data_IF_413808157783
#
_entry.id   IF_413808157783
#
_cell.length_a   1.000
_cell.length_b   1.000
_cell.length_c   1.000
_cell.angle_alpha   90.00
_cell.angle_beta   90.00
_cell.angle_gamma   90.00
#
_symmetry.space_group_name_H-M   'P 1'
#
loop_
_entity.id
_entity.type
_entity.pdbx_description
1 polymer ?
#
# COMPACT_ATOMS: atom_id res chain seq x y z
N UNK A 1 44.44 -1.95 -39.13
CA UNK A 1 43.34 -3.01 -40.00
C UNK A 1 42.69 -3.77 -39.14
N UNK A 2 41.75 -3.93 -38.25
CA UNK A 2 40.30 -2.89 -39.09
C UNK A 2 39.54 -4.09 -39.64
N UNK A 3 38.44 -4.94 -38.71
CA UNK A 3 37.35 -5.47 -39.16
C UNK A 3 36.57 -6.90 -39.85
N UNK A 4 35.89 -7.55 -38.98
CA UNK A 4 34.63 -7.81 -38.83
C UNK A 4 34.80 -9.35 -40.14
N UNK A 5 34.24 -9.94 -40.37
CA UNK A 5 32.51 -10.67 -40.33
C UNK A 5 32.69 -12.23 -40.19
N UNK A 6 31.65 -12.29 -38.85
CA UNK A 6 29.73 -12.59 -39.13
C UNK A 6 29.99 -13.90 -40.21
N UNK A 7 29.20 -15.00 -39.04
CA UNK A 7 27.99 -15.69 -39.32
C UNK A 7 28.17 -16.76 -37.83
N UNK A 8 27.43 -16.49 -36.99
CA UNK A 8 26.10 -16.78 -36.68
C UNK A 8 25.58 -18.22 -37.50
N UNK A 9 25.34 -19.16 -36.20
CA UNK A 9 24.52 -20.23 -36.27
C UNK A 9 24.46 -20.78 -35.32
N UNK A 10 22.95 -20.76 -34.67
CA UNK A 10 22.15 -21.58 -34.02
C UNK A 10 22.59 -21.96 -32.34
N UNK A 11 22.01 -20.90 -31.60
CA UNK A 11 21.95 -21.08 -30.20
C UNK A 11 20.44 -21.02 -30.29
N UNK A 12 19.95 -22.96 -29.75
CA UNK A 12 18.97 -23.28 -29.40
C UNK A 12 19.10 -23.26 -27.87
N UNK A 13 18.74 -22.00 -27.19
CA UNK A 13 18.88 -21.90 -25.95
C UNK A 13 17.03 -22.14 -25.39
N UNK A 14 16.61 -23.41 -25.31
CA UNK A 14 15.16 -23.56 -24.64
C UNK A 14 15.68 -24.95 -23.55
N UNK A 15 15.13 -24.75 -22.60
CA UNK A 15 15.34 -25.95 -21.34
C UNK A 15 16.92 -26.05 -20.75
N UNK A 16 16.91 -24.80 -20.13
CA UNK A 16 17.58 -24.39 -18.78
C UNK A 16 16.64 -24.94 -17.64
N UNK A 17 16.45 -26.04 -17.09
CA UNK A 17 16.15 -26.19 -15.91
C UNK A 17 16.51 -25.23 -14.61
N UNK A 18 15.61 -24.54 -13.79
CA UNK A 18 16.23 -23.49 -12.80
C UNK A 18 16.31 -24.51 -11.71
N UNK A 19 17.29 -25.38 -12.04
CA UNK A 19 17.67 -25.93 -10.57
C UNK A 19 18.68 -25.08 -9.22
N UNK A 20 18.17 -24.64 -8.50
CA UNK A 20 18.96 -23.91 -7.51
C UNK A 20 18.90 -22.15 -7.48
N UNK A 21 18.58 -21.49 -6.86
CA UNK A 21 18.68 -20.13 -7.03
C UNK A 21 19.35 -19.18 -7.99
N UNK A 22 18.59 -18.60 -8.66
CA UNK A 22 19.13 -17.36 -9.92
C UNK A 22 19.74 -16.35 -8.64
N UNK A 23 21.38 -16.58 -9.28
CA UNK A 23 22.02 -15.45 -8.85
C UNK A 23 22.12 -14.13 -9.91
N UNK A 24 21.31 -14.08 -10.37
CA UNK A 24 20.23 -12.67 -11.17
C UNK A 24 20.03 -11.75 -10.25
N UNK A 25 20.99 -10.65 -9.71
CA UNK A 25 20.79 -9.72 -8.94
C UNK A 25 19.58 -8.97 -9.24
N UNK A 26 19.12 -8.32 -11.15
CA UNK A 26 18.63 -7.90 -11.46
C UNK A 26 17.66 -8.78 -12.03
N UNK A 27 17.07 -10.09 -12.09
CA UNK A 27 15.86 -10.56 -11.86
C UNK A 27 15.03 -10.65 -11.03
N UNK A 28 13.65 -10.46 -11.29
CA UNK A 28 12.90 -10.24 -10.10
C UNK A 28 12.56 -11.71 -9.06
N UNK A 29 12.90 -12.71 -9.93
CA UNK A 29 12.75 -13.90 -9.05
C UNK A 29 14.02 -13.69 -8.15
N UNK A 30 15.50 -13.72 -8.46
CA UNK A 30 16.54 -13.37 -7.96
C UNK A 30 16.54 -11.91 -6.89
N UNK A 31 15.87 -11.36 -6.75
CA UNK A 31 15.60 -10.13 -5.82
C UNK A 31 14.44 -10.57 -5.01
N UNK A 32 12.93 -11.17 -5.52
CA UNK A 32 12.39 -12.16 -4.33
C UNK A 32 13.14 -13.00 -3.28
N UNK A 33 14.05 -13.84 -3.60
CA UNK A 33 14.76 -14.91 -2.66
C UNK A 33 15.91 -14.43 -2.53
N UNK A 34 16.59 -13.41 -2.93
CA UNK A 34 17.30 -12.27 -2.22
C UNK A 34 17.03 -12.00 -1.08
N UNK A 35 15.63 -11.03 -0.74
CA UNK A 35 14.48 -10.75 -0.25
C UNK A 35 14.34 -11.84 1.29
N UNK A 36 14.02 -12.54 0.55
CA UNK A 36 13.84 -13.94 1.36
C UNK A 36 14.49 -14.31 2.10
N UNK A 37 16.09 -14.65 1.95
CA UNK A 37 16.93 -14.90 2.13
C UNK A 37 17.79 -14.05 3.43
N UNK A 38 17.55 -12.91 2.93
CA UNK A 38 18.08 -11.49 4.07
C UNK A 38 16.79 -11.11 5.53
N UNK A 39 15.80 -12.07 5.26
CA UNK A 39 14.58 -11.64 5.75
C UNK A 39 14.86 -12.45 7.20
N UNK A 40 15.05 -14.19 6.46
CA UNK A 40 15.48 -15.11 7.19
C UNK A 40 16.63 -14.95 8.25
N UNK A 41 18.21 -14.36 7.58
CA UNK A 41 19.17 -14.03 8.14
C UNK A 41 18.84 -13.25 9.64
N UNK A 42 17.99 -11.77 8.55
CA UNK A 42 17.70 -10.78 9.93
C UNK A 42 16.82 -11.36 11.23
N UNK A 43 15.87 -12.36 10.71
CA UNK A 43 14.86 -12.97 12.03
C UNK A 43 15.83 -14.25 12.85
N UNK A 44 16.80 -14.72 11.84
CA UNK A 44 17.73 -15.30 13.11
C UNK A 44 18.58 -14.92 13.95
N UNK A 45 19.40 -13.80 13.40
CA UNK A 45 19.76 -12.90 13.79
C UNK A 45 19.35 -12.07 15.21
N UNK A 46 18.32 -11.96 15.17
CA UNK A 46 16.92 -11.09 16.15
C UNK A 46 16.97 -11.64 17.22
N UNK A 47 16.32 -13.58 16.57
CA UNK A 47 15.71 -14.34 17.83
C UNK A 47 17.22 -14.81 18.04
N UNK A 48 18.61 -15.06 18.17
CA UNK A 48 19.75 -15.34 18.71
C UNK A 48 19.81 -14.57 19.54
N UNK A 49 20.09 -13.07 19.27
CA UNK A 49 20.90 -11.67 19.96
C UNK A 49 19.33 -11.97 21.44
N UNK A 50 18.26 -12.20 21.37
CA UNK A 50 16.87 -12.58 21.67
C UNK A 50 17.00 -13.36 22.81
N UNK A 51 18.31 -14.51 22.62
CA UNK A 51 18.57 -15.55 23.29
C UNK A 51 20.12 -15.32 23.75
N UNK A 52 20.65 -14.37 24.16
CA UNK A 52 22.14 -13.74 24.28
C UNK A 52 23.02 -13.86 23.52
N UNK A 53 22.75 -14.53 22.00
CA UNK A 53 23.79 -15.52 21.05
C UNK A 53 24.81 -14.38 20.80
N UNK A 54 25.80 -14.51 20.19
CA UNK A 54 26.63 -13.64 19.10
C UNK A 54 27.13 -12.11 19.92
N UNK A 55 27.00 -11.79 20.87
CA UNK A 55 27.65 -10.80 22.00
C UNK A 55 29.04 -10.57 21.85
N UNK A 56 29.80 -9.92 21.38
CA UNK A 56 31.29 -9.55 21.45
C UNK A 56 31.43 -9.65 23.16
N UNK A 57 32.61 -10.67 23.13
CA UNK A 57 33.10 -10.27 24.90
C UNK A 57 33.73 -8.78 25.46
N UNK A 58 33.95 -8.26 24.34
CA UNK A 58 34.22 -6.48 24.92
C UNK A 58 33.08 -6.46 25.36
N UNK A 59 32.14 -6.15 25.08
CA UNK A 59 30.47 -5.80 25.54
C UNK A 59 29.71 -6.21 26.27
N UNK A 60 30.20 -8.17 26.70
CA UNK A 60 29.14 -8.86 27.17
C UNK A 60 29.56 -8.57 29.13
N UNK A 61 30.59 -7.94 29.29
CA UNK A 61 30.53 -7.29 30.64
C UNK A 61 29.65 -6.01 30.93
N UNK A 62 28.96 -5.46 30.14
CA UNK A 62 27.98 -4.49 30.56
C UNK A 62 26.99 -4.57 29.68
N UNK A 63 25.53 -4.23 30.00
CA UNK A 63 24.02 -4.22 29.45
C UNK A 63 24.02 -3.39 28.97
N UNK A 64 24.62 -1.97 28.90
CA UNK A 64 24.16 -0.96 28.51
C UNK A 64 24.82 -1.40 26.90
N UNK A 65 26.16 -0.90 27.00
CA UNK A 65 27.08 -1.77 25.94
C UNK A 65 26.61 -2.82 25.14
N UNK A 66 26.37 -3.84 25.59
CA UNK A 66 25.74 -4.76 25.11
C UNK A 66 24.07 -4.55 24.34
N UNK A 67 23.64 -3.73 24.77
CA UNK A 67 22.44 -3.35 24.07
C UNK A 67 22.53 -2.57 23.08
N UNK A 68 23.43 -1.85 23.26
CA UNK A 68 23.82 0.05 22.16
C UNK A 68 24.18 -1.14 20.62
N UNK A 69 25.18 -2.17 20.85
CA UNK A 69 26.04 -2.87 20.26
C UNK A 69 24.97 -3.87 19.09
N UNK A 70 23.87 -4.75 19.83
CA UNK A 70 22.54 -5.10 19.80
C UNK A 70 22.29 -4.29 18.84
N UNK A 71 21.38 -3.34 19.25
CA UNK A 71 20.81 -2.24 18.03
C UNK A 71 21.16 -1.39 17.14
N UNK A 72 22.62 -1.44 17.67
CA UNK A 72 23.56 -1.06 15.94
C UNK A 72 23.37 -1.86 15.09
N UNK A 73 24.04 -3.44 15.39
CA UNK A 73 24.21 -4.40 14.75
C UNK A 73 22.54 -4.57 13.71
N UNK A 74 21.16 -4.47 14.75
CA UNK A 74 20.09 -5.20 14.28
C UNK A 74 19.86 -3.59 13.44
N UNK A 75 20.12 -2.16 13.54
CA UNK A 75 19.88 -1.37 13.01
C UNK A 75 20.27 -1.77 11.15
N UNK A 76 21.55 -1.78 10.94
CA UNK A 76 22.50 -2.40 10.11
C UNK A 76 21.72 -3.37 9.12
N UNK A 77 21.38 -4.83 9.71
CA UNK A 77 21.03 -5.94 9.18
C UNK A 77 19.68 -5.27 8.48
N UNK A 78 18.60 -4.87 9.30
CA UNK A 78 17.36 -4.33 8.75
C UNK A 78 17.40 -3.20 7.79
N UNK A 79 18.30 -2.01 7.87
CA UNK A 79 18.52 -1.38 6.53
C UNK A 79 18.83 -1.80 5.11
N UNK A 80 19.80 -3.15 5.57
CA UNK A 80 19.75 -4.12 4.20
C UNK A 80 18.91 -5.19 3.65
N UNK A 81 17.81 -5.46 4.62
CA UNK A 81 16.47 -6.24 4.37
C UNK A 81 15.91 -4.91 3.88
N UNK A 82 15.70 -3.83 4.34
CA UNK A 82 14.42 -3.11 3.81
C UNK A 82 15.23 -2.17 2.24
N UNK A 83 16.15 -2.33 1.84
CA UNK A 83 17.27 -2.09 0.76
C UNK A 83 16.54 -3.52 -0.29
N UNK A 84 16.90 -4.59 0.05
CA UNK A 84 16.47 -5.42 -1.03
C UNK A 84 14.91 -5.97 -1.45
N UNK A 85 14.34 -5.21 0.14
CA UNK A 85 12.72 -5.31 -0.01
C UNK A 85 12.54 -4.51 -1.21
N UNK A 86 12.74 -2.77 -1.09
CA UNK A 86 12.71 -1.70 -1.95
C UNK A 86 13.08 -2.57 -3.36
N UNK A 87 14.10 -3.18 -3.68
CA UNK A 87 14.83 -3.63 -4.94
C UNK A 87 14.05 -4.61 -5.23
N UNK A 88 13.26 -5.58 -4.77
CA UNK A 88 12.08 -6.56 -5.15
C UNK A 88 10.63 -5.87 -5.20
N UNK A 89 10.68 -5.01 -4.65
CA UNK A 89 9.08 -3.88 -5.15
C UNK A 89 9.18 -3.05 -6.30
N UNK A 90 10.49 -2.44 -6.65
CA UNK A 90 10.97 -2.05 -8.15
C UNK A 90 10.54 -3.27 -9.01
N UNK A 91 11.56 -4.23 -9.16
CA UNK A 91 11.72 -5.34 -9.83
C UNK A 91 10.62 -6.48 -10.10
N UNK A 92 9.58 -5.94 -8.95
CA UNK A 92 7.74 -6.31 -9.07
C UNK A 92 6.86 -5.29 -9.86
N UNK A 93 7.03 -4.32 -9.47
CA UNK A 93 6.21 -3.26 -10.87
C UNK A 93 6.86 -3.07 -11.94
N UNK A 94 8.03 -3.26 -12.38
CA UNK A 94 8.43 -3.26 -13.83
C UNK A 94 7.85 -4.45 -14.47
N UNK A 95 7.28 -5.67 -13.58
CA UNK A 95 6.88 -6.78 -14.25
C UNK A 95 4.76 -6.76 -14.14
N UNK A 96 4.82 -5.80 -13.43
CA UNK A 96 3.08 -5.62 -13.38
C UNK A 96 2.44 -5.26 -14.90
N UNK A 97 3.27 -4.58 -15.29
CA UNK A 97 2.71 -4.31 -16.55
C UNK A 97 2.46 -4.98 -17.87
N UNK A 98 2.90 -6.16 -17.35
CA UNK A 98 3.05 -7.37 -18.65
C UNK A 98 1.92 -8.16 -17.94
N UNK A 99 1.70 -8.39 -16.68
CA UNK A 99 1.02 -9.01 -15.97
C UNK A 99 -0.45 -9.15 -16.60
N UNK A 100 -0.50 -7.33 -15.98
CA UNK A 100 -2.23 -6.82 -16.00
C UNK A 100 -2.19 -6.49 -17.66
N UNK A 101 -1.29 -6.15 -18.66
CA UNK A 101 -1.62 -6.62 -19.88
C UNK A 101 -1.91 -7.92 -20.56
N UNK A 102 -1.37 -9.05 -19.95
CA UNK A 102 -2.22 -10.27 -19.85
C UNK A 102 -3.80 -10.62 -19.50
N UNK A 103 -3.70 -9.66 -18.27
CA UNK A 103 -4.84 -9.76 -17.62
C UNK A 103 -6.17 -9.19 -18.10
N UNK A 104 -5.78 -7.95 -18.91
CA UNK A 104 -6.62 -7.68 -19.96
C UNK A 104 -7.29 -8.32 -20.84
N UNK A 105 -6.17 -8.66 -21.82
CA UNK A 105 -6.47 -9.18 -22.85
C UNK A 105 -6.56 -10.64 -22.82
N UNK A 106 -6.54 -10.97 -21.77
CA UNK A 106 -7.13 -12.18 -21.08
C UNK A 106 -8.65 -12.09 -21.12
N UNK A 107 -9.18 -11.29 -20.31
CA UNK A 107 -10.88 -10.80 -20.39
C UNK A 107 -10.95 -10.60 -21.76
N UNK A 108 -10.29 -10.03 -22.31
CA UNK A 108 -10.91 -10.01 -24.05
C UNK A 108 -11.44 -10.99 -24.42
N UNK A 109 -10.04 -11.97 -24.57
CA UNK A 109 -10.59 -13.44 -25.03
C UNK A 109 -11.72 -14.22 -24.26
N UNK A 110 -11.89 -14.12 -22.86
CA UNK A 110 -13.02 -14.72 -22.26
C UNK A 110 -14.04 -13.82 -23.06
N UNK A 111 -14.36 -13.07 -22.93
CA UNK A 111 -15.66 -12.12 -23.67
C UNK A 111 -15.92 -12.80 -24.87
N UNK A 112 -14.88 -12.86 -25.85
CA UNK A 112 -14.53 -13.39 -27.20
C UNK A 112 -15.37 -14.81 -26.62
N UNK A 113 -15.01 -15.54 -26.28
CA UNK A 113 -15.70 -17.10 -25.99
C UNK A 113 -16.59 -16.81 -25.25
N UNK A 114 -17.26 -16.16 -24.56
CA UNK A 114 -18.79 -16.26 -24.02
C UNK A 114 -19.49 -15.93 -25.01
N UNK A 115 -19.14 -14.91 -25.96
CA UNK A 115 -19.66 -14.23 -26.88
C UNK A 115 -20.11 -15.27 -27.97
N UNK A 116 -19.09 -15.87 -28.59
CA UNK A 116 -19.23 -17.48 -29.41
C UNK A 116 -19.67 -18.43 -28.85
N UNK A 117 -19.94 -18.58 -27.89
CA UNK A 117 -20.17 -20.05 -27.13
C UNK A 117 -21.71 -19.14 -27.13
N UNK A 118 -22.24 -18.33 -26.49
CA UNK A 118 -23.52 -18.02 -26.65
C UNK A 118 -24.02 -17.57 -27.88
N UNK A 119 -23.56 -17.68 -29.16
CA UNK A 119 -23.53 -17.86 -30.23
C UNK A 119 -24.21 -18.67 -31.23
N UNK A 120 -23.77 -20.01 -30.48
CA UNK A 120 -24.55 -20.82 -30.72
C UNK A 120 -25.93 -20.87 -30.69
N UNK A 121 -26.98 -21.02 -31.52
CA UNK A 121 -28.19 -21.35 -31.69
C UNK A 121 -28.66 -19.75 -31.73
N UNK A 122 -28.01 -18.69 -31.21
CA UNK A 122 -28.84 -17.66 -31.20
C UNK A 122 -28.34 -16.44 -32.09
N UNK A 123 -27.62 -17.06 -32.89
CA UNK A 123 -26.33 -16.56 -34.18
C UNK A 123 -25.49 -15.04 -33.62
N UNK A 124 -24.61 -14.68 -34.61
CA UNK A 124 -24.08 -13.51 -34.08
C UNK A 124 -25.00 -12.47 -34.59
N UNK A 125 -24.72 -11.33 -33.72
CA UNK A 125 -25.35 -10.14 -33.63
C UNK A 125 -24.27 -8.63 -33.91
N UNK A 126 -25.07 -7.83 -34.29
CA UNK A 126 -23.63 -6.32 -34.63
C UNK A 126 -23.65 -5.85 -32.79
N UNK A 127 -24.58 -6.29 -32.01
CA UNK A 127 -24.31 -5.79 -30.91
C UNK A 127 -22.89 -6.70 -30.24
N UNK A 128 -22.20 -7.80 -30.26
CA UNK A 128 -21.28 -8.88 -29.96
C UNK A 128 -20.43 -7.75 -30.55
N UNK A 129 -20.59 -7.41 -31.89
CA UNK A 129 -19.64 -7.05 -32.65
C UNK A 129 -19.12 -5.76 -31.85
N UNK A 130 -19.86 -5.13 -31.57
CA UNK A 130 -19.86 -3.80 -30.85
C UNK A 130 -19.18 -3.55 -29.11
N UNK A 131 -19.80 -4.79 -28.59
CA UNK A 131 -18.97 -5.10 -27.53
C UNK A 131 -17.74 -5.59 -27.19
N UNK A 132 -17.20 -6.22 -28.65
CA UNK A 132 -16.08 -6.55 -28.37
C UNK A 132 -15.30 -5.77 -29.24
N UNK A 133 -15.49 -4.40 -29.85
CA UNK A 133 -14.92 -3.41 -30.38
C UNK A 133 -14.68 -2.52 -28.94
N UNK A 134 -15.32 -2.23 -28.74
CA UNK A 134 -15.37 -1.65 -26.89
C UNK A 134 -14.11 -1.93 -26.50
N UNK A 135 -14.50 -3.70 -25.70
CA UNK A 135 -13.15 -4.19 -25.03
C UNK A 135 -11.80 -4.02 -25.44
N UNK A 136 -11.98 -3.88 -26.97
CA UNK A 136 -10.81 -3.89 -27.79
C UNK A 136 -9.97 -2.35 -27.59
N UNK A 137 -10.73 -1.56 -27.83
CA UNK A 137 -10.83 -0.27 -27.40
C UNK A 137 -9.72 0.21 -26.32
N UNK A 138 -11.21 -0.19 -25.06
CA UNK A 138 -10.34 0.01 -23.46
C UNK A 138 -9.15 -0.75 -23.53
N UNK A 139 -9.06 -2.30 -24.14
CA UNK A 139 -7.78 -2.89 -23.82
C UNK A 139 -6.45 -2.30 -24.04
N UNK A 140 -6.71 -1.28 -25.86
CA UNK A 140 -5.62 -1.23 -26.00
C UNK A 140 -4.87 -0.06 -25.40
N UNK A 141 -6.34 0.53 -25.02
CA UNK A 141 -5.92 2.43 -24.02
C UNK A 141 -5.20 1.84 -22.84
N UNK A 142 -6.04 0.47 -21.78
CA UNK A 142 -5.18 -0.11 -20.92
C UNK A 142 -3.30 -0.35 -21.07
N UNK A 143 -3.08 -0.55 -22.50
CA UNK A 143 -2.00 -1.02 -22.70
C UNK A 143 -1.04 -0.34 -22.90
N UNK A 144 -1.84 0.75 -23.49
CA UNK A 144 -0.92 2.10 -23.76
C UNK A 144 -0.34 2.79 -22.76
N UNK A 145 -1.56 3.17 -21.64
CA UNK A 145 -1.42 3.41 -20.40
C UNK A 145 -0.31 2.35 -19.68
N UNK A 146 -0.21 1.21 -19.46
CA UNK A 146 0.52 0.29 -19.21
C UNK A 146 1.85 0.49 -19.39
N UNK A 147 2.21 0.69 -20.76
CA UNK A 147 3.37 1.26 -21.69
C UNK A 147 3.60 2.20 -20.94
N UNK A 148 3.32 3.45 -21.16
CA UNK A 148 3.74 4.77 -20.04
C UNK A 148 4.31 4.55 -19.28
N UNK A 149 3.59 4.29 -18.26
CA UNK A 149 3.51 4.24 -16.79
C UNK A 149 3.90 2.89 -16.24
N UNK A 150 5.10 2.09 -17.46
CA UNK A 150 5.66 0.52 -16.61
C UNK A 150 6.74 1.48 -15.70
N UNK A 151 7.04 1.99 -15.53
CA UNK A 151 7.51 2.22 -14.04
C UNK A 151 7.34 3.14 -12.89
N UNK A 152 5.94 2.76 -13.00
CA UNK A 152 5.03 3.29 -11.78
C UNK A 152 4.19 2.23 -11.25
N UNK A 153 4.32 0.79 -11.98
CA UNK A 153 3.19 0.21 -11.59
C UNK A 153 2.05 -0.30 -13.05
N UNK A 154 2.58 0.45 -14.40
CA UNK A 154 1.59 0.51 -15.59
C UNK A 154 0.61 0.93 -15.00
N UNK A 155 -0.98 0.44 -15.41
CA UNK A 155 -2.58 0.98 -15.41
C UNK A 155 -2.75 0.96 -13.76
N UNK A 156 -2.04 0.01 -13.09
CA UNK A 156 -2.01 0.34 -11.51
C UNK A 156 -1.71 1.71 -11.47
N UNK A 157 -0.78 2.17 -12.04
CA UNK A 157 0.04 4.05 -11.52
C UNK A 157 -1.41 4.65 -10.50
N UNK A 158 -2.23 4.92 -11.22
CA UNK A 158 -3.30 5.79 -10.71
C UNK A 158 -4.14 5.33 -9.54
N UNK A 159 -3.96 4.39 -9.36
CA UNK A 159 -4.73 3.45 -8.32
C UNK A 159 -4.10 3.42 -7.02
N UNK A 160 -2.71 3.69 -7.10
CA UNK A 160 -1.10 3.48 -6.18
C UNK A 160 -1.14 5.03 -5.46
N UNK A 161 -1.35 5.00 -4.24
CA UNK A 161 -1.19 6.10 -3.48
C UNK A 161 0.20 6.84 -3.30
N UNK A 162 0.35 7.99 -2.71
CA UNK A 162 1.90 8.71 -2.70
C UNK A 162 2.69 7.76 -1.46
N UNK A 163 1.80 7.00 -0.79
CA UNK A 163 2.53 5.67 0.61
C UNK A 163 2.97 4.57 0.03
N UNK A 164 2.63 4.19 -1.65
CA UNK A 164 3.13 3.21 -2.24
C UNK A 164 2.28 2.14 -1.79
N UNK A 165 0.86 2.55 -1.34
CA UNK A 165 -0.06 1.43 -1.44
C UNK A 165 -1.18 1.57 -2.04
N UNK A 166 -2.00 0.58 -2.24
CA UNK A 166 -3.46 0.70 -3.48
C UNK A 166 -3.86 2.03 -2.61
N UNK A 167 -5.27 2.55 -3.10
CA UNK A 167 -5.81 3.42 -2.67
C UNK A 167 -7.18 2.68 -3.08
N UNK A 168 -8.33 2.51 -2.11
CA UNK A 168 -9.78 1.48 -1.88
C UNK A 168 -10.28 2.77 -2.82
N UNK A 169 -10.43 4.20 -2.33
CA UNK A 169 -11.16 4.96 -2.70
C UNK A 169 -11.06 5.06 -4.67
N UNK A 170 -9.50 5.71 -4.84
CA UNK A 170 -9.15 5.17 -6.29
C UNK A 170 -9.39 4.38 -7.10
N UNK A 171 -9.37 3.19 -6.32
CA UNK A 171 -9.58 1.53 -7.07
C UNK A 171 -11.13 1.69 -7.35
N UNK A 172 -11.97 1.85 -6.67
CA UNK A 172 -13.34 2.16 -6.69
C UNK A 172 -13.75 2.58 -8.14
N UNK A 173 -13.04 4.13 -8.02
CA UNK A 173 -13.52 5.09 -8.72
C UNK A 173 -12.94 4.70 -10.07
N UNK A 174 -11.80 4.05 -10.37
CA UNK A 174 -11.48 3.67 -11.72
C UNK A 174 -12.29 2.35 -12.17
N UNK A 175 -12.82 1.54 -11.53
CA UNK A 175 -13.56 0.66 -11.75
C UNK A 175 -14.88 0.99 -12.33
N UNK A 176 -15.23 2.11 -11.47
CA UNK A 176 -16.79 2.66 -11.99
C UNK A 176 -16.39 3.32 -13.54
N UNK A 177 -15.37 4.42 -13.22
CA UNK A 177 -15.00 5.07 -14.75
C UNK A 177 -14.88 3.81 -15.92
N UNK A 178 -13.76 2.83 -15.45
CA UNK A 178 -13.76 1.54 -16.46
C UNK A 178 -14.92 0.89 -17.46
N UNK A 179 -15.80 0.91 -16.17
CA UNK A 179 -17.22 0.38 -16.81
C UNK A 179 -18.40 1.21 -17.33
N UNK A 180 -18.22 2.17 -16.87
CA UNK A 180 -18.70 3.71 -17.93
C UNK A 180 -18.76 4.19 -18.85
N UNK A 181 -16.81 4.15 -19.15
CA UNK A 181 -16.60 4.45 -20.51
C UNK A 181 -16.58 2.61 -21.48
N UNK A 182 -16.62 1.64 -20.70
CA UNK A 182 -16.86 0.68 -22.09
C UNK A 182 -18.71 0.71 -22.64
N UNK A 183 -19.44 0.97 -21.38
CA UNK A 183 -20.98 0.75 -21.82
C UNK A 183 -21.24 2.18 -22.55
N UNK A 184 -20.28 3.02 -22.71
CA UNK A 184 -20.41 4.49 -24.04
C UNK A 184 -19.81 4.32 -24.77
N UNK A 185 -18.84 3.75 -25.11
CA UNK A 185 -18.34 2.29 -26.17
C UNK A 185 -18.65 1.69 -26.73
N UNK A 186 -19.43 0.83 -26.30
CA UNK A 186 -20.85 -0.19 -26.86
C UNK A 186 -21.44 0.27 -27.41
N UNK A 187 -22.35 1.17 -26.22
CA UNK A 187 -23.93 2.21 -27.28
C UNK A 187 -23.37 3.11 -28.52
N UNK A 188 -22.29 3.31 -28.62
CA UNK A 188 -21.60 4.63 -29.52
C UNK A 188 -20.96 3.46 -30.77
N UNK A 189 -21.11 2.25 -30.57
CA UNK A 189 -20.37 1.63 -31.53
C UNK A 189 -21.94 1.13 -32.25
N UNK A 190 -22.75 0.40 -31.12
CA UNK A 190 -24.04 0.28 -31.86
C UNK A 190 -24.77 1.42 -32.35
N UNK A 191 -24.82 2.71 -32.26
CA UNK A 191 -24.77 3.89 -32.78
C UNK A 191 -24.76 4.05 -34.36
N UNK A 192 -23.46 3.69 -34.30
CA UNK A 192 -22.72 3.98 -35.62
C UNK A 192 -22.79 2.82 -36.84
N UNK A 193 -23.01 1.51 -35.96
CA UNK A 193 -23.46 0.61 -36.74
C UNK A 193 -25.24 0.51 -37.26
N UNK A 194 -25.78 1.10 -36.86
CA UNK A 194 -27.48 1.38 -36.99
C UNK A 194 -27.69 2.00 -38.60
N UNK A 195 -28.15 1.47 -39.02
CA UNK A 195 -28.88 1.93 -40.29
C UNK A 195 -29.76 2.56 -40.32
N UNK A 196 -30.82 1.79 -39.79
CA UNK A 196 -32.50 2.27 -39.50
C UNK A 196 -32.80 3.91 -38.34
N UNK A 197 -33.30 4.75 -38.73
CA UNK A 197 -33.92 6.09 -38.08
C UNK A 197 -34.36 5.51 -36.80
N UNK A 198 -35.44 4.01 -36.49
CA UNK A 198 -35.89 4.42 -35.69
C UNK A 198 -35.00 3.18 -34.41
N UNK A 199 -34.00 2.62 -35.05
CA UNK A 199 -32.89 1.83 -33.89
C UNK A 199 -32.02 3.13 -33.57
N UNK A 200 -32.41 4.14 -34.23
CA UNK A 200 -30.95 5.22 -33.97
C UNK A 200 -31.78 6.17 -32.67
N UNK A 201 -33.23 6.57 -32.48
CA UNK A 201 -33.83 7.20 -31.66
C UNK A 201 -34.05 6.12 -30.64
N UNK A 202 -33.89 4.83 -30.70
CA UNK A 202 -34.28 4.11 -29.57
C UNK A 202 -32.61 4.35 -28.77
N UNK A 203 -31.66 4.09 -29.55
CA UNK A 203 -30.31 4.09 -28.42
C UNK A 203 -29.79 5.40 -28.37
N UNK A 204 -30.26 6.57 -29.02
CA UNK A 204 -30.78 7.87 -27.95
C UNK A 204 -31.89 8.20 -27.06
N UNK A 205 -32.80 7.12 -27.15
CA UNK A 205 -32.93 7.37 -25.99
C UNK A 205 -32.89 6.61 -24.52
N UNK A 206 -32.33 5.91 -24.80
CA UNK A 206 -30.98 5.06 -24.31
C UNK A 206 -29.99 5.79 -23.50
N UNK A 207 -29.50 6.49 -23.56
CA UNK A 207 -28.83 7.33 -23.41
C UNK A 207 -29.13 8.47 -22.66
N UNK A 208 -30.80 8.81 -22.48
CA UNK A 208 -31.45 9.24 -21.59
C UNK A 208 -30.88 9.63 -20.24
N UNK A 209 -30.78 10.68 -19.55
CA UNK A 209 -29.65 11.01 -18.33
C UNK A 209 -30.99 10.09 -17.30
N UNK A 210 -32.59 10.52 -17.60
CA UNK A 210 -33.46 9.76 -16.47
C UNK A 210 -33.21 8.27 -16.27
N UNK A 211 -32.18 7.15 -17.44
CA UNK A 211 -32.35 5.53 -17.19
C UNK A 211 -30.60 5.54 -16.79
N UNK A 212 -29.84 6.54 -17.22
CA UNK A 212 -28.54 6.76 -16.50
C UNK A 212 -28.46 7.38 -15.29
N UNK A 213 -29.35 7.41 -14.43
CA UNK A 213 -29.59 9.04 -13.28
C UNK A 213 -28.59 7.77 -12.31
N UNK A 214 -29.11 7.12 -11.98
CA UNK A 214 -28.35 5.76 -10.79
C UNK A 214 -27.04 5.77 -10.58
N UNK A 215 -26.49 5.27 -11.95
CA UNK A 215 -25.21 5.03 -12.55
C UNK A 215 -24.21 6.14 -12.62
N UNK A 216 -24.98 7.14 -12.74
CA UNK A 216 -24.42 8.59 -13.03
C UNK A 216 -24.17 9.24 -11.55
N UNK A 217 -24.97 9.34 -11.22
CA UNK A 217 -24.47 9.74 -9.39
C UNK A 217 -23.72 8.61 -8.78
N UNK A 218 -23.81 7.15 -8.85
CA UNK A 218 -22.67 6.34 -8.38
C UNK A 218 -21.72 7.14 -8.57
N UNK A 219 -21.07 6.84 -10.04
CA UNK A 219 -19.70 7.24 -10.39
C UNK A 219 -19.67 8.77 -10.15
N UNK A 220 -20.53 9.49 -9.74
CA UNK A 220 -19.79 11.48 -9.63
C UNK A 220 -19.59 11.05 -8.00
N UNK A 221 -20.44 10.50 -7.11
CA UNK A 221 -20.02 10.00 -5.64
C UNK A 221 -18.72 9.38 -5.54
N UNK A 222 -18.64 8.37 -6.51
CA UNK A 222 -17.64 7.55 -6.05
C UNK A 222 -15.88 8.50 -6.28
N UNK A 223 -16.10 9.10 -7.89
CA UNK A 223 -14.73 9.83 -8.08
C UNK A 223 -14.93 11.32 -7.08
N UNK A 224 -15.97 11.91 -6.82
CA UNK A 224 -16.21 12.87 -5.33
C UNK A 224 -15.45 12.34 -4.49
N UNK A 225 -15.57 11.32 -3.33
CA UNK A 225 -14.86 10.38 -2.77
C UNK A 225 -13.54 10.35 -2.63
N UNK A 226 -13.01 9.73 -4.10
CA UNK A 226 -11.63 9.54 -4.52
C UNK A 226 -10.90 10.89 -4.19
N UNK A 227 -11.54 11.98 -4.65
CA UNK A 227 -11.02 13.50 -4.78
C UNK A 227 -10.52 13.61 -3.15
N UNK A 228 -11.94 13.65 -1.98
CA UNK A 228 -12.22 13.82 -1.29
C UNK A 228 -11.49 13.46 0.06
N UNK A 229 -11.21 12.24 -0.28
CA UNK A 229 -10.16 11.32 1.25
C UNK A 229 -8.74 11.62 0.73
N UNK A 230 -8.49 11.94 -0.61
CA UNK A 230 -7.26 12.29 -0.92
C UNK A 230 -6.79 13.70 -0.35
N UNK A 231 -7.66 14.92 -0.33
CA UNK A 231 -7.74 16.17 0.14
C UNK A 231 -7.64 15.92 1.98
N UNK A 232 -8.29 14.90 2.72
CA UNK A 232 -8.41 15.20 4.04
C UNK A 232 -7.45 14.41 4.61
N UNK A 233 -7.09 13.39 3.73
CA UNK A 233 -5.44 12.35 3.97
C UNK A 233 -4.23 13.61 4.34
N UNK A 234 -4.37 14.50 2.90
CA UNK A 234 -3.48 14.97 2.73
C UNK A 234 -3.17 16.19 3.71
N UNK A 235 -4.15 16.99 4.14
CA UNK A 235 -4.46 17.95 4.92
C UNK A 235 -4.52 17.37 6.60
N UNK A 236 -4.62 15.72 6.62
CA UNK A 236 -4.15 15.38 8.33
C UNK A 236 -3.09 15.43 8.43
N UNK A 237 -2.34 14.59 7.29
CA UNK A 237 -0.84 14.47 7.24
C UNK A 237 -0.07 16.03 7.43
N UNK A 238 -0.74 17.13 6.92
CA UNK A 238 -0.16 18.15 6.50
C UNK A 238 0.28 18.90 8.46
N UNK A 239 -1.49 18.72 8.84
CA UNK A 239 -0.99 19.27 10.25
C UNK A 239 -1.12 18.07 11.16
N UNK A 240 -0.50 17.41 10.92
CA UNK A 240 0.17 16.36 11.58
C UNK A 240 -0.64 15.73 12.72
N UNK A 241 -2.28 14.99 12.24
CA UNK A 241 -3.32 14.56 12.96
C UNK A 241 -3.05 13.23 12.49
N UNK A 242 -2.29 12.75 11.25
CA UNK A 242 -2.26 11.22 10.95
C UNK A 242 -0.80 11.03 10.00
N UNK A 243 -0.05 10.21 10.48
CA UNK A 243 1.06 9.64 10.12
C UNK A 243 0.90 8.35 9.30
N UNK A 244 1.27 8.71 7.85
CA UNK A 244 1.58 7.69 7.16
C UNK A 244 3.19 7.36 6.71
N UNK A 245 4.09 6.15 6.61
CA UNK A 245 4.95 5.31 6.37
C UNK A 245 4.44 4.96 5.01
N UNK A 246 5.30 5.13 4.00
CA UNK A 246 5.58 4.37 2.46
C UNK A 246 5.86 3.21 2.84
N UNK A 247 5.11 2.32 2.30
CA UNK A 247 5.49 0.69 2.10
C UNK A 247 6.34 0.47 1.15
N UNK A 248 6.86 -0.56 0.90
CA UNK A 248 8.01 -1.05 0.21
C UNK A 248 7.06 -1.64 -1.17
N UNK A 249 6.16 -2.05 -1.34
CA UNK A 249 5.53 -2.13 -2.67
C UNK A 249 4.19 -2.00 -2.06
N UNK A 250 3.13 -1.72 -3.22
CA UNK A 250 1.75 -2.12 -3.09
C UNK A 250 1.11 -3.51 -3.36
N UNK A 251 0.26 -3.76 -2.44
CA UNK A 251 -0.24 -5.19 -2.28
C UNK A 251 -2.06 -5.25 -2.43
N UNK A 252 -2.38 -5.92 -3.10
CA UNK A 252 -4.00 -6.33 -3.58
C UNK A 252 -5.02 -6.13 -1.99
N UNK A 253 -4.08 -6.58 -1.05
CA UNK A 253 -4.86 -6.49 0.39
C UNK A 253 -4.94 -5.37 1.06
N UNK A 254 -4.22 -4.55 0.11
CA UNK A 254 -4.35 -2.91 0.83
C UNK A 254 -5.63 -2.25 0.55
N UNK A 255 -6.49 -2.84 -0.14
CA UNK A 255 -7.68 -2.53 -0.70
C UNK A 255 -8.73 -3.01 0.58
N UNK A 256 -8.27 -3.63 1.39
CA UNK A 256 -9.41 -4.59 2.67
C UNK A 256 -8.71 -4.18 3.68
N UNK A 257 -7.38 -3.91 4.05
CA UNK A 257 -6.77 -3.47 5.10
C UNK A 257 -6.77 -2.43 5.37
N UNK A 258 -6.34 -2.35 7.11
CA UNK A 258 -5.66 -0.75 7.16
C UNK A 258 -3.99 -0.64 6.98
N UNK A 259 -3.28 0.51 7.47
CA UNK A 259 -1.88 0.18 7.01
C UNK A 259 -1.05 -0.33 8.16
N UNK A 260 -1.41 -0.91 9.20
CA UNK A 260 -0.97 -2.23 10.04
C UNK A 260 -1.22 -3.39 9.17
N UNK A 261 -1.78 -3.75 7.70
CA UNK A 261 -2.18 -5.08 7.98
C UNK A 261 -3.35 -5.85 8.58
N UNK A 262 -4.05 -5.23 9.51
CA UNK A 262 -5.44 -5.70 9.75
C UNK A 262 -6.38 -5.63 8.41
N UNK A 263 -7.39 -6.01 9.12
CA UNK A 263 -9.06 -6.27 8.20
C UNK A 263 -9.61 -4.74 8.22
N UNK A 264 -9.91 -3.64 7.68
CA UNK A 264 -10.70 -2.58 7.68
C UNK A 264 -11.89 -2.42 7.79
N UNK A 265 -12.79 -2.77 8.45
CA UNK A 265 -14.27 -2.40 8.48
C UNK A 265 -14.92 -1.66 7.27
N UNK A 266 -14.28 -0.48 7.11
CA UNK A 266 -15.00 0.36 6.50
C UNK A 266 -14.56 0.55 5.29
N UNK A 267 -13.28 -0.02 5.15
CA UNK A 267 -12.45 -0.34 3.30
C UNK A 267 -13.55 -1.22 2.91
N UNK A 268 -13.40 -2.72 3.47
CA UNK A 268 -13.80 -4.03 2.92
C UNK A 268 -15.26 -3.74 2.73
N UNK A 269 -16.20 -2.69 3.51
CA UNK A 269 -17.85 -2.74 2.79
C UNK A 269 -17.64 -2.05 1.95
N UNK A 270 -16.73 -0.96 1.73
CA UNK A 270 -17.21 -0.42 0.69
C UNK A 270 -16.68 -0.66 -1.06
N UNK A 271 -15.74 -1.24 -1.02
CA UNK A 271 -15.37 -2.35 -1.95
C UNK A 271 -16.47 -3.39 -2.20
N UNK A 272 -16.56 -4.13 -1.40
CA UNK A 272 -17.81 -5.37 -1.46
C UNK A 272 -19.50 -4.29 -1.92
N UNK A 273 -19.90 -3.65 -1.40
CA UNK A 273 -21.31 -2.84 -1.97
C UNK A 273 -21.16 -2.69 -2.80
N UNK A 274 -19.62 -1.66 -3.47
CA UNK A 274 -19.88 -0.87 -4.61
C UNK A 274 -19.57 -2.28 -6.20
N UNK A 275 -18.71 -3.31 -5.36
CA UNK A 275 -18.30 -4.52 -6.39
C UNK A 275 -20.00 -4.87 -6.62
N UNK A 276 -20.88 -4.98 -5.94
CA UNK A 276 -22.06 -5.60 -6.06
C UNK A 276 -22.51 -4.75 -6.98
N UNK A 277 -22.50 -3.58 -6.61
CA UNK A 277 -23.16 -2.64 -7.52
C UNK A 277 -23.26 -2.22 -8.98
N UNK A 278 -21.66 -2.49 -8.87
CA UNK A 278 -21.23 -2.60 -10.48
C UNK A 278 -21.32 -4.00 -11.12
N UNK A 279 -21.53 -5.08 -10.29
CA UNK A 279 -21.53 -6.56 -11.23
C UNK A 279 -23.33 -6.45 -12.01
N UNK A 280 -24.34 -5.94 -10.64
CA UNK A 280 -25.21 -5.68 -11.16
C UNK A 280 -25.66 -4.72 -12.62
N UNK A 281 -24.92 -3.63 -12.24
CA UNK A 281 -24.84 -2.79 -13.68
C UNK A 281 -24.32 -3.43 -14.84
N UNK A 282 -23.46 -4.46 -14.49
CA UNK A 282 -23.01 -5.22 -15.74
C UNK A 282 -23.78 -6.39 -15.93
N UNK A 283 -24.86 -6.56 -15.37
CA UNK A 283 -25.62 -8.02 -15.87
C UNK A 283 -26.52 -7.11 -16.55
N UNK A 284 -26.87 -6.02 -16.15
CA UNK A 284 -28.05 -5.11 -16.73
C UNK A 284 -27.59 -4.34 -17.99
N UNK A 285 -26.45 -4.45 -18.56
CA UNK A 285 -26.02 -4.16 -19.55
C UNK A 285 -25.83 -5.09 -20.33
N UNK A 286 -25.47 -5.84 -19.67
CA UNK A 286 -25.75 -7.46 -20.74
C UNK A 286 -26.93 -8.02 -20.90
N UNK A 287 -27.89 -7.76 -20.38
CA UNK A 287 -29.02 -7.95 -20.41
C UNK A 287 -29.84 -7.07 -21.52
N UNK A 288 -29.44 -5.74 -21.26
CA UNK A 288 -30.42 -4.76 -21.88
C UNK A 288 -29.15 -3.58 -22.62
N UNK A 289 -28.33 -4.32 -23.90
CA UNK A 289 -27.47 -3.74 -24.35
C UNK A 289 -27.75 -2.28 -25.38
N UNK A 290 -28.92 -1.77 -25.36
CA UNK A 290 -29.43 -0.41 -25.94
C UNK A 290 -29.72 0.47 -25.38
N UNK A 291 -29.40 0.38 -23.69
CA UNK A 291 -29.31 1.95 -22.87
C UNK A 291 -28.48 1.62 -22.23
N UNK A 292 -27.81 2.80 -21.29
CA UNK A 292 -27.37 2.67 -19.82
C UNK A 292 -27.93 2.08 -18.43
N UNK A 293 -27.26 1.09 -17.87
CA UNK A 293 -27.67 0.36 -17.40
C UNK A 293 -28.59 1.13 -15.91
N UNK A 294 -29.64 0.74 -15.84
CA UNK A 294 -30.83 1.51 -15.12
C UNK A 294 -30.40 0.91 -13.90
N UNK A 295 -29.69 1.56 -12.91
CA UNK A 295 -29.46 1.47 -11.11
C UNK A 295 -30.38 1.39 -10.43
N UNK A 296 -31.58 0.71 -9.72
CA UNK A 296 -31.87 1.31 -9.02
C UNK A 296 -32.04 1.76 -7.71
N UNK A 297 -32.77 3.06 -7.44
CA UNK A 297 -32.06 4.29 -6.71
C UNK A 297 -32.25 3.34 -5.19
N UNK A 298 -32.66 2.48 -4.72
CA UNK A 298 -31.96 1.61 -3.82
C UNK A 298 -30.69 1.47 -3.44
N UNK A 299 -29.85 0.50 -4.85
CA UNK A 299 -28.46 0.26 -4.77
C UNK A 299 -27.81 1.80 -4.99
N UNK A 300 -27.95 2.37 -5.32
CA UNK A 300 -27.35 3.53 -5.52
C UNK A 300 -27.69 4.24 -4.04
N UNK A 301 -28.46 4.88 -3.20
CA UNK A 301 -28.31 4.32 -1.76
C UNK A 301 -27.32 3.66 -0.99
N UNK A 302 -27.82 2.89 -1.22
CA UNK A 302 -26.71 1.94 -0.29
C UNK A 302 -25.06 1.84 -0.39
N UNK A 303 -24.73 2.58 -2.22
CA UNK A 303 -23.50 3.11 -2.56
C UNK A 303 -23.06 3.99 -1.83
N UNK A 304 -24.33 5.60 -1.67
CA UNK A 304 -23.92 6.47 -0.91
C UNK A 304 -23.26 6.07 0.40
N UNK A 305 -24.46 5.47 0.84
CA UNK A 305 -24.47 5.52 2.97
C UNK A 305 -22.86 4.35 2.91
N UNK A 306 -22.63 3.57 2.19
CA UNK A 306 -21.33 3.04 2.08
C UNK A 306 -19.88 3.82 2.18
N UNK A 307 -19.89 4.64 1.08
CA UNK A 307 -19.17 5.42 0.70
C UNK A 307 -19.08 6.63 1.84
N UNK A 308 -20.27 7.46 2.04
CA UNK A 308 -20.22 7.73 3.52
C UNK A 308 -19.10 7.27 4.77
N UNK A 309 -19.56 6.04 4.95
CA UNK A 309 -19.28 5.18 6.08
C UNK A 309 -17.75 5.32 5.68
N UNK A 310 -17.08 4.83 4.64
CA UNK A 310 -15.61 4.66 4.33
C UNK A 310 -15.20 6.24 4.49
N UNK A 311 -15.58 7.46 3.72
CA UNK A 311 -15.53 8.87 4.33
C UNK A 311 -15.21 8.80 5.69
N UNK A 312 -16.19 8.20 6.86
CA UNK A 312 -16.15 8.57 8.32
C UNK A 312 -15.15 8.17 8.66
N UNK A 313 -14.88 6.77 8.16
CA UNK A 313 -13.80 6.53 8.87
C UNK A 313 -12.25 6.62 8.61
N UNK A 314 -11.89 7.49 7.17
CA UNK A 314 -10.36 7.75 6.68
C UNK A 314 -10.60 9.00 7.93
N UNK A 315 -11.93 9.47 8.29
CA UNK A 315 -11.57 10.96 9.81
C UNK A 315 -11.68 10.23 10.93
N UNK A 316 -11.74 9.10 11.07
CA UNK A 316 -11.49 8.89 12.29
C UNK A 316 -10.08 7.98 12.53
N UNK A 317 -9.46 7.92 11.50
CA UNK A 317 -8.65 7.03 11.29
C UNK A 317 -7.25 8.21 11.86
N UNK A 318 -6.05 7.63 12.58
CA UNK A 318 -4.83 8.66 12.95
C UNK A 318 -4.91 9.16 14.53
N UNK A 319 -3.86 9.92 14.35
CA UNK A 319 -3.68 10.57 16.27
C UNK A 319 -2.32 10.73 16.06
N UNK A 320 -2.28 12.64 16.67
CA UNK A 320 -1.32 12.98 16.51
C UNK A 320 -0.40 11.91 17.68
N UNK A 321 1.44 11.47 17.88
CA UNK A 321 2.01 11.37 18.60
C UNK A 321 2.22 12.29 19.96
N UNK A 322 1.62 11.52 21.49
CA UNK A 322 1.36 12.23 22.55
C UNK A 322 2.34 11.37 23.55
N UNK A 323 3.52 12.19 24.20
CA UNK A 323 4.22 12.26 25.26
C UNK A 323 3.23 12.44 26.96
N UNK A 324 2.99 11.38 27.54
CA UNK A 324 2.07 11.51 28.83
C UNK A 324 2.70 11.43 29.87
N UNK A 325 3.87 10.97 29.98
CA UNK A 325 4.59 10.98 31.23
C UNK A 325 5.79 10.65 30.80
N UNK A 326 7.41 10.65 31.62
CA UNK A 326 8.66 10.54 31.22
C UNK A 326 9.54 10.08 33.08
N UNK A 327 9.64 9.05 32.65
CA UNK A 327 10.21 8.85 34.63
C UNK A 327 10.90 7.66 34.37
N UNK A 328 11.73 7.30 35.66
CA UNK A 328 13.01 6.77 35.74
C UNK A 328 12.31 5.34 35.40
N UNK A 329 13.20 4.39 34.94
CA UNK A 329 13.06 2.74 34.04
C UNK A 329 13.22 2.27 35.32
N UNK A 330 12.75 1.53 36.07
CA UNK A 330 13.10 0.63 36.94
C UNK A 330 13.49 -0.31 36.88
N UNK A 331 15.15 -1.05 37.12
CA UNK A 331 15.56 -2.18 37.51
C UNK A 331 14.75 -3.03 39.03
N UNK A 332 13.98 -4.90 39.11
CA UNK A 332 14.19 -5.33 40.29
C UNK A 332 15.33 -5.05 41.61
N UNK A 333 14.87 -4.07 42.76
CA UNK A 333 15.43 -3.88 43.50
C UNK A 333 16.01 -2.48 43.47
N UNK A 334 15.77 -1.40 42.42
CA UNK A 334 16.13 -0.37 42.50
C UNK A 334 15.47 0.73 43.73
N UNK A 335 15.93 1.85 44.23
CA UNK A 335 15.17 2.52 44.87
C UNK A 335 14.29 3.96 43.84
N UNK A 336 14.02 4.35 44.76
CA UNK A 336 12.87 5.81 43.90
C UNK A 336 13.78 6.72 43.98
N UNK A 337 14.05 7.69 42.74
CA UNK A 337 14.82 8.51 42.95
C UNK A 337 14.52 9.44 41.66
N UNK A 338 15.65 10.44 41.66
CA UNK A 338 15.63 11.36 40.30
C UNK A 338 16.24 10.58 38.85
N UNK A 339 16.10 11.38 38.01
CA UNK A 339 16.63 10.67 36.64
C UNK A 339 17.72 11.35 36.87
N UNK A 340 18.92 10.61 36.13
CA UNK A 340 20.06 10.53 36.38
C UNK A 340 20.45 10.87 35.19
N UNK A 341 22.29 11.32 34.77
CA UNK A 341 22.48 10.72 33.60
C UNK A 341 22.94 9.44 33.50
N UNK A 342 23.08 8.88 32.52
CA UNK A 342 23.30 7.36 32.06
C UNK A 342 22.10 6.65 32.53
N UNK A 343 21.02 6.98 33.53
CA UNK A 343 20.19 6.00 33.74
C UNK A 343 18.99 5.82 32.14
N UNK A 344 18.43 4.48 32.84
CA UNK A 344 17.21 4.20 31.20
C UNK A 344 15.86 5.58 31.64
N UNK A 345 15.14 5.94 31.23
CA UNK A 345 14.08 6.68 31.14
C UNK A 345 13.04 5.97 30.42
N UNK A 346 12.15 5.31 30.82
CA UNK A 346 10.54 4.96 30.32
C UNK A 346 9.79 6.49 30.20
N UNK A 347 9.54 6.70 28.67
CA UNK A 347 8.73 7.29 27.97
C UNK A 347 7.23 6.63 27.61
N UNK A 348 6.24 7.32 28.27
CA UNK A 348 4.75 6.89 28.37
C UNK A 348 4.48 7.54 27.23
N UNK A 349 3.57 7.40 26.31
CA UNK A 349 2.64 7.98 25.38
C UNK A 349 1.60 7.40 24.48
N UNK A 350 1.51 7.41 23.65
CA UNK A 350 0.69 7.25 22.51
C UNK A 350 1.19 7.71 20.82
N UNK A 351 0.82 6.63 20.11
CA UNK A 351 1.26 7.07 18.84
C UNK A 351 2.32 7.22 18.08
N UNK A 352 3.88 6.81 18.91
CA UNK A 352 4.97 6.62 18.72
C UNK A 352 5.18 5.73 17.93
N UNK A 353 4.66 4.78 17.42
CA UNK A 353 4.62 3.86 15.97
C UNK A 353 3.45 3.51 15.09
N UNK A 354 3.65 4.81 14.49
CA UNK A 354 2.44 4.61 12.90
C UNK A 354 2.20 3.39 12.26
N UNK A 355 1.13 3.18 12.09
CA UNK A 355 0.29 1.81 11.27
C UNK A 355 1.54 1.93 10.05
N UNK A 356 2.13 0.51 10.65
CA UNK A 356 2.47 -0.34 8.78
C UNK A 356 4.25 0.27 9.28
N UNK A 357 4.72 0.74 10.20
CA UNK A 357 6.31 0.95 10.93
C UNK A 357 6.82 -0.03 11.78
N UNK A 358 6.01 -0.75 11.90
CA UNK A 358 6.79 -2.09 12.76
C UNK A 358 7.93 -3.02 12.71
N UNK A 359 8.27 -2.52 10.81
CA UNK A 359 9.48 -2.97 10.58
C UNK A 359 10.53 -2.46 11.33
N UNK A 360 11.85 -3.34 11.67
CA UNK A 360 13.16 -2.80 12.54
C UNK A 360 13.50 -1.80 11.83
N UNK A 361 13.58 -1.60 10.29
CA UNK A 361 14.12 -0.56 9.63
C UNK A 361 13.64 0.95 10.04
N UNK A 362 12.51 0.71 10.79
CA UNK A 362 11.51 1.73 10.42
C UNK A 362 11.49 2.53 12.21
N UNK A 363 11.19 1.32 12.90
CA UNK A 363 11.41 1.54 14.39
C UNK A 363 12.85 2.60 14.59
N UNK A 364 14.25 1.20 13.91
CA UNK A 364 15.20 2.21 14.12
C UNK A 364 16.17 3.22 13.93
N UNK A 365 14.70 4.80 13.23
CA UNK A 365 14.51 5.60 13.01
C UNK A 365 14.27 6.40 14.10
N UNK A 366 13.34 5.91 14.84
CA UNK A 366 12.98 6.85 16.43
C UNK A 366 13.91 7.41 16.56
N UNK A 367 13.90 8.37 17.30
CA UNK A 367 14.65 9.16 17.89
C UNK A 367 14.10 9.80 19.38
N UNK A 368 14.81 9.93 20.69
CA UNK A 368 14.31 10.87 20.97
C UNK A 368 15.08 12.28 21.93
N UNK A 369 14.96 13.50 21.54
CA UNK A 369 15.45 14.60 22.05
C UNK A 369 15.37 14.56 23.31
N UNK A 370 16.43 14.29 23.86
CA UNK A 370 16.86 15.30 25.35
C UNK A 370 17.39 16.27 25.59
N UNK A 371 17.11 17.51 25.85
CA UNK A 371 17.53 18.84 25.77
C UNK A 371 17.99 19.03 24.31
N UNK A 372 19.39 19.39 24.26
CA UNK A 372 20.16 19.52 22.86
C UNK A 372 20.66 18.30 21.86
N UNK A 373 20.23 17.01 22.86
CA UNK A 373 20.96 15.77 22.29
C UNK A 373 19.26 14.71 21.98
N UNK A 374 20.18 14.36 20.39
CA UNK A 374 19.17 13.29 19.75
C UNK A 374 19.62 11.94 20.13
N UNK A 375 18.59 11.32 20.59
CA UNK A 375 19.08 9.65 21.20
C UNK A 375 18.03 9.03 20.32
N UNK A 376 19.15 7.51 19.69
CA UNK A 376 18.26 7.23 18.88
C UNK A 376 17.63 6.01 19.95
N UNK A 377 16.40 5.28 19.57
CA UNK A 377 15.65 4.40 20.49
C UNK A 377 16.58 3.20 20.18
N UNK A 378 16.86 2.64 21.23
CA UNK A 378 17.78 0.97 20.70
C UNK A 378 16.89 -0.26 20.88
N UNK A 379 17.05 -0.80 19.82
CA UNK A 379 16.13 -1.72 19.48
C UNK A 379 16.36 -2.83 20.40
N UNK A 380 15.56 -3.20 21.28
CA UNK A 380 15.77 -4.76 22.48
C UNK A 380 14.97 -5.86 21.81
N UNK A 381 15.97 -6.31 21.16
CA UNK A 381 14.83 -7.92 21.03
C UNK A 381 14.46 -8.78 21.53
N UNK A 382 13.16 -9.15 21.12
CA UNK A 382 12.72 -10.37 22.11
C UNK A 382 12.25 -11.48 21.04
N UNK A 383 11.60 -12.78 21.37
CA UNK A 383 10.83 -13.85 20.60
C UNK A 383 10.00 -13.26 20.00
N UNK A 384 10.17 -13.02 17.82
CA UNK A 384 9.05 -12.49 17.54
C UNK A 384 9.03 -11.06 17.24
N UNK A 385 9.74 -10.35 17.90
CA UNK A 385 9.52 -9.01 17.98
C UNK A 385 10.66 -7.99 18.31
N UNK A 386 10.10 -6.81 19.03
CA UNK A 386 10.96 -5.92 19.83
C UNK A 386 10.37 -5.97 21.09
N UNK A 387 10.57 -5.28 22.32
CA UNK A 387 10.04 -5.09 23.67
C UNK A 387 10.45 -3.39 23.53
N UNK A 388 11.43 -3.08 22.73
CA UNK A 388 11.15 -1.41 22.68
C UNK A 388 11.83 -1.43 21.28
N UNK A 389 11.64 -0.15 20.31
CA UNK A 389 10.32 0.66 20.62
C UNK A 389 9.07 0.14 20.86
N UNK A 390 7.85 0.36 21.81
CA UNK A 390 7.08 0.16 21.75
C UNK A 390 5.59 1.02 21.01
N UNK A 391 4.20 1.07 20.81
CA UNK A 391 3.43 2.59 20.30
C UNK A 391 3.29 3.42 21.76
N UNK A 392 3.63 2.53 22.81
CA UNK A 392 3.19 2.99 23.78
C UNK A 392 3.96 3.97 25.12
N UNK A 393 4.80 2.98 24.77
CA UNK A 393 6.37 3.16 25.50
C UNK A 393 7.59 2.86 24.58
N UNK A 394 8.72 3.45 25.39
CA UNK A 394 9.52 3.97 24.99
C UNK A 394 10.81 4.05 25.92
N UNK A 395 11.92 3.04 25.68
CA UNK A 395 12.92 3.08 26.81
C UNK A 395 14.35 3.61 26.42
N UNK A 396 15.07 4.53 26.81
CA UNK A 396 16.22 4.99 25.92
C UNK A 396 16.50 5.24 27.25
N UNK A 397 18.22 5.52 27.41
CA UNK A 397 19.34 5.87 28.04
C UNK A 397 19.48 7.58 28.16
N UNK A 398 19.59 8.15 29.52
CA UNK A 398 19.85 9.18 29.31
C UNK A 398 21.33 9.92 29.12
N UNK A 399 21.77 10.60 27.86
CA UNK A 399 23.30 10.80 27.55
C UNK A 399 23.81 11.59 28.51
N UNK A 400 25.18 11.11 28.72
CA UNK A 400 25.92 11.89 29.85
C UNK A 400 26.49 13.41 29.43
N UNK A 401 26.01 13.66 28.09
CA UNK A 401 26.07 15.28 27.38
C UNK A 401 24.45 16.22 27.99
N UNK A 402 23.53 15.33 28.44
CA UNK A 402 22.53 15.99 28.40
C UNK A 402 22.84 16.54 29.72
N UNK A 403 23.04 18.38 30.02
CA UNK A 403 22.69 19.22 30.88
C UNK A 403 22.13 18.87 32.37
N UNK A 404 22.57 18.81 33.28
CA UNK A 404 21.55 19.30 34.61
C UNK A 404 20.65 20.00 34.55
N UNK A 405 19.79 19.66 35.49
CA UNK A 405 18.20 20.56 35.44
C UNK A 405 17.13 20.31 34.34
N UNK A 406 15.75 21.15 34.32
CA UNK A 406 15.22 21.31 33.35
C UNK A 406 15.15 21.03 32.23
N UNK A 407 14.75 19.91 31.66
CA UNK A 407 15.49 19.77 30.28
C UNK A 407 13.64 19.34 29.68
N UNK A 408 14.13 19.23 27.95
CA UNK A 408 12.81 19.08 27.13
C UNK A 408 13.00 17.80 26.52
N UNK A 409 12.25 16.99 26.86
CA UNK A 409 12.03 15.02 26.26
C UNK A 409 10.74 15.55 25.18
N UNK A 410 11.12 15.41 23.57
CA UNK A 410 10.52 15.01 22.79
C UNK A 410 10.93 13.76 22.00
N UNK A 411 9.86 13.13 21.17
CA UNK A 411 9.75 11.89 20.65
C UNK A 411 9.32 12.60 19.12
N UNK A 412 10.40 11.89 18.15
CA UNK A 412 10.02 12.01 16.78
C UNK A 412 10.43 10.62 16.35
N UNK A 413 9.05 10.32 15.76
CA UNK A 413 8.34 8.89 15.27
C UNK A 413 8.99 8.67 14.06
N UNK A 414 8.78 7.05 13.46
CA UNK A 414 9.21 6.81 12.44
C UNK A 414 8.75 7.50 10.98
N UNK A 415 7.65 8.25 11.11
CA UNK A 415 7.29 9.07 10.25
C UNK A 415 7.77 10.42 10.32
N UNK A 416 8.36 10.92 10.55
CA UNK A 416 9.17 11.82 11.30
C UNK A 416 8.82 13.18 12.11
N UNK A 417 7.30 12.71 12.65
CA UNK A 417 6.58 13.56 13.20
C UNK A 417 6.92 13.52 15.40
N UNK A 418 7.04 14.70 15.34
CA UNK A 418 7.59 15.25 16.69
C UNK A 418 6.32 15.19 17.48
N UNK A 419 6.66 14.65 18.93
CA UNK A 419 5.62 14.68 20.03
C UNK A 419 5.27 15.91 20.36
N UNK A 420 4.62 16.27 21.53
CA UNK A 420 4.38 17.61 22.39
C UNK A 420 6.10 17.43 22.80
N UNK A 421 6.56 18.17 23.90
CA UNK A 421 7.32 18.36 24.55
C UNK A 421 6.81 18.23 26.15
N UNK A 422 8.14 17.22 27.31
CA UNK A 422 7.85 16.99 28.03
C UNK A 422 9.01 17.52 29.34
N UNK A 423 8.57 18.26 29.78
CA UNK A 423 9.62 18.79 30.91
C UNK A 423 10.23 17.96 32.21
N UNK A 424 11.29 17.49 31.92
CA UNK A 424 11.96 16.45 33.21
C UNK A 424 12.81 16.95 33.92
N UNK A 425 12.82 16.81 35.33
CA UNK A 425 13.94 17.37 35.63
C UNK A 425 15.31 16.07 35.89
N UNK A 426 16.36 16.75 35.63
CA UNK A 426 17.82 15.54 35.17
C UNK A 426 18.51 16.16 36.77
N UNK A 427 19.03 15.28 37.40
CA UNK A 427 20.30 15.46 38.06
C UNK A 427 21.75 15.13 37.60
N UNK A 428 22.69 15.13 38.43
CA UNK A 428 24.15 14.69 37.95
C UNK A 428 23.85 12.74 38.60
#
# INVERSE_FOLDING_TARGET
MAVQEARQGAATGAEGAHGGGCACGDCPHGAREGHRRAVAAFLRARDGFAAGQGLPAGVAHSASASRQWVSAELTEQAEAVAERGRAEGEAWLARLWLRTACAVWGAVVALLLAESLTAVGAGWTGTRTAALLAALVVAAALTAASWFHRARGGVLAPVIGEDNRMSTSRTVAACWVLFVVYAVLLLAGRLAAASDHAARDALLSGLDLARGAGVATVLAVVCGIAVLVRRVVGLRIIGLRLQKVPAHRPRAADLLTDDSGRGAFADIQYVVVSAVALAFAAVRLARRPDQLPDLPWGLAVVVLISAATYLAGKYAEGGRPVILSVVRAREPGDLDGPIRTGDDVEIRGTGFVPPGAHGADRLSRMVVRIGAVDVRVPLVPVPGGFRNPTDTVLTVPVPAEVEPGSVEVQVVTAAGVATNRCTVHVTE
#
